data_IF_271374653301
#
_entry.id   IF_271374653301
#
_cell.length_a   1.000
_cell.length_b   1.000
_cell.length_c   1.000
_cell.angle_alpha   90.00
_cell.angle_beta   90.00
_cell.angle_gamma   90.00
#
_symmetry.space_group_name_H-M   'P 1'
#
loop_
_entity.id
_entity.type
_entity.pdbx_description
1 polymer ?
#
# COMPACT_ATOMS: atom_id res chain seq x y z
N UNK A 1 -12.83 -45.10 20.94
CA UNK A 1 -11.39 -44.79 20.96
C UNK A 1 -11.28 -44.34 19.46
N UNK A 2 -11.84 -43.75 18.63
CA UNK A 2 -11.16 -42.96 17.63
C UNK A 2 -11.63 -41.89 16.76
N UNK A 3 -12.16 -40.82 17.88
CA UNK A 3 -12.84 -39.81 17.76
C UNK A 3 -12.24 -37.96 18.24
N UNK A 4 -11.26 -38.71 18.87
CA UNK A 4 -10.17 -37.39 19.48
C UNK A 4 -9.15 -37.26 18.41
N UNK A 5 -8.68 -37.65 17.59
CA UNK A 5 -7.69 -37.80 17.15
C UNK A 5 -8.04 -36.85 15.87
N UNK A 6 -8.87 -36.45 15.59
CA UNK A 6 -8.99 -35.84 13.90
C UNK A 6 -9.66 -34.19 14.35
N UNK A 7 -10.02 -33.92 15.57
CA UNK A 7 -9.57 -32.54 15.85
C UNK A 7 -7.87 -31.69 15.76
N UNK A 8 -7.11 -32.35 16.41
CA UNK A 8 -5.86 -32.15 16.55
C UNK A 8 -5.27 -31.25 14.73
N UNK A 9 -5.75 -31.81 13.82
CA UNK A 9 -5.21 -31.91 12.82
C UNK A 9 -5.85 -30.37 11.87
N UNK A 10 -6.82 -29.61 12.91
CA UNK A 10 -7.56 -28.53 11.96
C UNK A 10 -6.86 -27.04 12.70
N UNK A 11 -5.64 -27.45 13.77
CA UNK A 11 -5.41 -26.27 14.67
C UNK A 11 -3.90 -25.94 13.92
N UNK A 12 -3.13 -26.54 13.36
CA UNK A 12 -1.53 -25.93 12.59
C UNK A 12 -1.62 -25.31 11.66
N UNK A 13 -3.36 -24.78 11.02
CA UNK A 13 -3.06 -24.78 9.30
C UNK A 13 -2.76 -22.47 9.31
N UNK A 14 -2.78 -22.26 10.32
CA UNK A 14 -2.92 -20.84 10.37
C UNK A 14 -1.70 -20.04 11.14
N UNK A 15 -0.40 -20.41 10.86
CA UNK A 15 0.68 -19.34 10.44
C UNK A 15 0.60 -18.46 9.23
N UNK A 16 -0.29 -17.87 9.15
CA UNK A 16 -0.28 -16.68 8.38
C UNK A 16 0.66 -15.53 8.56
N UNK A 17 1.99 -15.48 8.18
CA UNK A 17 2.90 -14.53 7.97
C UNK A 17 1.97 -13.34 7.33
N UNK A 18 1.96 -12.68 8.70
CA UNK A 18 1.00 -11.39 7.83
C UNK A 18 2.49 -10.55 7.77
N UNK A 19 1.84 -9.93 6.48
CA UNK A 19 3.01 -8.75 5.72
C UNK A 19 2.81 -7.68 6.87
N UNK A 20 3.75 -6.91 6.75
CA UNK A 20 4.02 -5.31 7.87
C UNK A 20 2.93 -4.62 7.35
N UNK A 21 2.29 -4.05 8.13
CA UNK A 21 1.01 -2.93 6.88
C UNK A 21 1.97 -2.00 6.80
N UNK A 22 1.42 -1.00 6.05
CA UNK A 22 1.56 0.22 6.12
C UNK A 22 1.01 1.10 6.77
N UNK A 23 1.43 1.76 7.69
CA UNK A 23 0.97 2.68 8.59
C UNK A 23 1.12 3.66 8.52
N UNK A 24 0.22 4.73 8.41
CA UNK A 24 0.06 6.54 8.38
C UNK A 24 0.43 7.08 9.56
N UNK A 25 1.50 8.32 9.35
CA UNK A 25 2.11 9.29 10.84
C UNK A 25 1.75 10.11 9.70
N UNK A 26 2.25 11.76 11.20
CA UNK A 26 2.13 12.92 10.28
C UNK A 26 3.46 12.71 9.47
N UNK A 27 4.46 11.97 9.23
CA UNK A 27 5.63 12.19 8.28
C UNK A 27 4.91 11.33 6.66
N UNK A 28 4.17 10.75 7.04
CA UNK A 28 3.54 9.56 5.95
C UNK A 28 3.49 8.46 5.67
N UNK A 29 3.87 7.67 5.22
CA UNK A 29 3.88 6.06 5.42
C UNK A 29 5.61 5.58 6.05
N UNK A 30 5.44 4.95 6.42
CA UNK A 30 6.95 3.99 6.83
C UNK A 30 6.98 3.20 5.61
N UNK A 31 8.41 3.01 5.63
CA UNK A 31 9.11 1.50 4.81
C UNK A 31 8.13 0.42 5.07
N UNK A 32 7.80 -0.66 4.32
CA UNK A 32 8.15 -1.73 4.83
C UNK A 32 8.92 -2.90 4.20
N UNK A 33 8.57 -3.70 4.34
CA UNK A 33 9.99 -4.60 4.04
C UNK A 33 9.58 -6.53 4.01
N UNK A 34 9.57 -6.81 3.08
CA UNK A 34 9.11 -8.17 3.03
C UNK A 34 9.71 -9.02 1.94
N UNK A 35 10.57 -10.95 2.07
CA UNK A 35 11.35 -11.46 1.56
C UNK A 35 10.38 -11.49 0.26
N UNK A 36 11.23 -12.32 -1.14
CA UNK A 36 10.98 -12.21 -2.36
C UNK A 36 11.71 -13.45 -2.78
N UNK A 37 10.91 -14.53 -3.48
CA UNK A 37 11.60 -15.58 -4.25
C UNK A 37 12.91 -15.11 -4.66
N UNK A 38 13.77 -16.13 -4.41
CA UNK A 38 15.24 -16.16 -5.20
C UNK A 38 15.17 -16.68 -6.57
N UNK A 39 14.36 -15.69 -7.29
CA UNK A 39 14.16 -15.35 -8.53
C UNK A 39 15.25 -14.75 -9.65
N UNK A 40 15.46 -14.21 -10.63
CA UNK A 40 16.42 -13.57 -11.32
C UNK A 40 15.80 -11.98 -10.85
N UNK A 41 16.80 -10.62 -10.93
CA UNK A 41 16.19 -9.58 -10.24
C UNK A 41 15.25 -9.36 -11.48
N UNK A 42 15.91 -9.51 -12.86
CA UNK A 42 14.64 -9.15 -14.13
C UNK A 42 13.38 -9.76 -13.78
N UNK A 43 13.18 -11.00 -13.44
CA UNK A 43 11.78 -11.56 -13.49
C UNK A 43 10.87 -10.74 -12.04
N UNK A 44 11.16 -10.08 -10.98
CA UNK A 44 10.90 -9.45 -10.31
C UNK A 44 10.61 -8.08 -10.71
N UNK A 45 11.45 -7.57 -11.86
CA UNK A 45 10.96 -6.02 -12.16
C UNK A 45 10.26 -6.41 -12.89
N UNK A 46 9.92 -7.33 -13.89
CA UNK A 46 9.29 -7.66 -15.04
C UNK A 46 7.61 -8.00 -14.34
N UNK A 47 7.80 -8.41 -13.19
CA UNK A 47 6.48 -8.43 -12.36
C UNK A 47 5.94 -7.55 -11.36
N UNK A 48 6.76 -6.66 -11.00
CA UNK A 48 6.71 -5.76 -10.87
C UNK A 48 5.75 -4.81 -11.66
N UNK A 49 5.97 -4.02 -13.13
CA UNK A 49 5.42 -3.99 -13.85
C UNK A 49 4.59 -4.07 -14.35
N UNK A 50 4.15 -5.22 -14.66
CA UNK A 50 3.07 -6.19 -14.98
C UNK A 50 2.06 -6.15 -13.76
N UNK A 51 2.38 -6.40 -12.75
CA UNK A 51 1.05 -5.42 -11.93
C UNK A 51 1.13 -4.06 -11.44
N UNK A 52 2.02 -3.29 -11.61
CA UNK A 52 1.51 -1.76 -11.92
C UNK A 52 0.23 -1.71 -12.92
N UNK A 53 0.71 -2.38 -13.90
CA UNK A 53 -0.80 -2.16 -15.21
C UNK A 53 -1.61 -2.73 -14.73
N UNK A 54 -1.55 -3.98 -13.78
CA UNK A 54 -3.05 -4.34 -13.40
C UNK A 54 -4.08 -3.65 -12.32
N UNK A 55 -3.09 -3.31 -11.68
CA UNK A 55 -3.93 -2.80 -10.57
C UNK A 55 -4.42 -0.81 -11.08
N UNK A 56 -3.62 -0.23 -11.91
CA UNK A 56 -4.05 0.66 -12.19
C UNK A 56 -4.87 1.09 -13.91
N UNK A 57 -5.90 1.04 -13.45
CA UNK A 57 -6.69 1.15 -14.93
C UNK A 57 -6.64 2.22 -15.59
N UNK A 58 -6.31 3.30 -15.44
CA UNK A 58 -5.90 4.40 -15.69
C UNK A 58 -4.68 4.85 -16.35
N UNK A 59 -3.94 3.86 -16.16
CA UNK A 59 -2.06 3.65 -16.62
C UNK A 59 -1.57 3.63 -15.23
N UNK A 60 -0.77 3.82 -15.43
CA UNK A 60 0.97 4.10 -14.18
C UNK A 60 2.23 4.69 -15.41
N UNK A 61 2.89 5.56 -14.54
CA UNK A 61 4.00 6.24 -15.16
C UNK A 61 5.23 5.60 -13.91
N UNK A 62 6.37 5.11 -14.80
CA UNK A 62 7.62 4.41 -14.62
C UNK A 62 8.64 5.59 -14.52
N UNK A 63 8.93 5.78 -13.44
CA UNK A 63 10.41 7.12 -13.14
C UNK A 63 11.36 6.39 -12.48
N UNK A 64 12.87 6.80 -12.72
CA UNK A 64 13.83 6.65 -11.58
C UNK A 64 13.85 4.80 -11.95
N UNK A 65 14.19 4.40 -12.81
CA UNK A 65 14.40 2.66 -12.76
C UNK A 65 16.18 2.83 -12.45
N UNK A 66 16.70 2.15 -11.96
CA UNK A 66 17.70 1.35 -11.50
C UNK A 66 17.76 0.12 -11.63
N UNK A 67 18.52 -0.72 -11.81
CA UNK A 67 18.99 -1.93 -11.82
C UNK A 67 18.38 -2.52 -10.60
N UNK A 68 18.04 -2.41 -9.40
CA UNK A 68 17.13 -2.55 -8.33
C UNK A 68 16.05 -1.99 -8.00
N UNK A 69 15.56 -1.05 -8.54
CA UNK A 69 14.64 0.14 -7.82
C UNK A 69 13.67 0.25 -8.96
N UNK A 70 12.23 0.63 -9.20
CA UNK A 70 11.55 1.02 -10.04
C UNK A 70 10.33 1.83 -9.01
N UNK A 71 10.31 2.78 -9.67
CA UNK A 71 9.46 4.00 -9.15
C UNK A 71 8.09 3.94 -10.11
N UNK A 72 7.02 3.75 -9.07
CA UNK A 72 5.60 3.78 -9.69
C UNK A 72 4.75 4.72 -9.23
N UNK A 73 4.14 5.41 -10.52
CA UNK A 73 3.16 6.78 -10.00
C UNK A 73 2.27 6.29 -10.96
N UNK A 74 0.97 6.62 -10.10
CA UNK A 74 -0.42 6.34 -10.70
C UNK A 74 -1.28 7.15 -9.78
N UNK A 75 -2.71 7.03 -10.71
CA UNK A 75 -3.88 8.18 -9.52
C UNK A 75 -4.78 6.69 -8.67
N UNK A 76 -5.06 6.74 -7.57
CA UNK A 76 -5.88 6.28 -7.14
C UNK A 76 -6.88 6.86 -7.06
N UNK A 77 -8.23 6.16 -7.60
CA UNK A 77 -9.49 6.72 -7.21
C UNK A 77 -10.11 6.25 -5.81
N UNK A 78 -10.89 7.29 -5.21
CA UNK A 78 -11.46 6.65 -3.68
C UNK A 78 -10.67 6.36 -3.08
N UNK A 79 -9.42 6.84 -2.96
CA UNK A 79 -8.48 6.81 -2.31
C UNK A 79 -8.59 6.33 -0.80
N UNK A 80 -9.46 7.72 -0.29
CA UNK A 80 -9.80 7.74 1.08
C UNK A 80 -10.69 8.37 1.19
N UNK A 81 -11.72 8.87 2.30
CA UNK A 81 -12.60 9.84 2.79
C UNK A 81 -12.60 10.68 3.99
N UNK A 82 -13.68 11.51 4.26
CA UNK A 82 -13.34 11.90 4.92
C UNK A 82 -14.94 12.15 5.45
N UNK A 83 -15.66 12.18 6.94
CA UNK A 83 -16.74 12.41 6.95
C UNK A 83 -17.03 13.67 7.59
N UNK A 84 -18.32 14.48 7.18
CA UNK A 84 -18.76 15.46 7.64
C UNK A 84 -20.52 15.98 8.14
N UNK A 85 -20.40 15.86 9.07
CA UNK A 85 -22.26 16.16 9.93
C UNK A 85 -22.41 14.74 8.80
N UNK A 86 -22.10 13.41 8.93
CA UNK A 86 -22.66 12.20 8.05
C UNK A 86 -22.58 12.08 6.86
N UNK A 87 -22.09 13.32 6.26
CA UNK A 87 -21.64 13.32 4.47
C UNK A 87 -20.55 12.62 4.48
N UNK A 88 -20.48 11.90 3.48
CA UNK A 88 -19.11 11.31 2.74
C UNK A 88 -18.32 11.68 1.55
N UNK A 89 -17.01 12.30 2.35
CA UNK A 89 -16.15 12.94 1.18
C UNK A 89 -15.13 12.17 0.32
N UNK A 90 -15.06 12.05 -0.77
CA UNK A 90 -14.36 10.69 -1.01
C UNK A 90 -13.19 11.56 -1.90
N UNK A 91 -12.02 11.78 -1.70
CA UNK A 91 -10.75 11.78 -2.30
C UNK A 91 -10.32 10.81 -3.07
N UNK A 92 -9.50 11.21 -4.29
CA UNK A 92 -8.64 10.74 -5.30
C UNK A 92 -7.43 11.37 -4.77
N UNK A 93 -6.07 10.14 -4.81
CA UNK A 93 -4.53 10.79 -4.69
C UNK A 93 -3.92 10.42 -5.87
N UNK A 94 -3.05 11.17 -6.21
CA UNK A 94 -1.56 10.82 -7.14
C UNK A 94 -0.40 9.77 -6.41
N UNK A 95 -0.41 9.01 -6.14
CA UNK A 95 0.92 8.12 -5.41
C UNK A 95 1.85 7.66 -5.97
N UNK A 96 2.86 7.71 -5.53
CA UNK A 96 4.67 7.07 -5.98
C UNK A 96 4.75 5.97 -5.13
N UNK A 97 5.24 5.25 -5.52
CA UNK A 97 5.43 3.60 -4.89
C UNK A 97 6.80 3.18 -5.35
N UNK A 98 8.10 3.71 -4.66
CA UNK A 98 9.46 2.83 -4.75
C UNK A 98 9.36 1.69 -4.46
N UNK A 99 9.40 1.17 -4.97
CA UNK A 99 10.35 -0.92 -5.03
C UNK A 99 11.37 -0.86 -4.68
N UNK A 100 12.41 -1.72 -3.77
CA UNK A 100 13.98 -1.40 -4.15
C UNK A 100 13.59 -3.13 -3.70
N UNK A 101 14.63 -4.03 -4.58
CA UNK A 101 14.84 -5.17 -3.87
C UNK A 101 16.53 -5.29 -4.19
N UNK A 102 16.59 -5.51 -2.59
CA UNK A 102 18.27 -6.21 -2.32
C UNK A 102 17.81 -7.51 -0.97
N UNK A 103 18.92 -8.45 -1.92
CA UNK A 103 19.48 -9.56 -0.98
C UNK A 103 18.14 -10.13 -0.87
N UNK A 104 17.21 -10.81 -1.73
CA UNK A 104 15.91 -11.68 -1.26
C UNK A 104 15.07 -10.61 -0.30
N UNK A 105 15.17 -9.42 -0.48
CA UNK A 105 14.17 -8.84 0.76
C UNK A 105 13.97 -7.35 -0.70
N UNK A 106 12.43 -7.16 -0.40
CA UNK A 106 11.53 -5.79 -1.22
C UNK A 106 11.55 -5.26 0.06
N UNK A 107 11.82 -3.63 -0.44
CA UNK A 107 11.25 -2.57 0.20
C UNK A 107 10.79 -1.81 0.03
N UNK A 108 9.44 -1.59 -0.01
CA UNK A 108 8.68 -0.53 -0.49
C UNK A 108 8.37 0.55 0.53
N UNK A 109 8.42 1.91 -0.48
CA UNK A 109 8.19 3.15 0.16
C UNK A 109 7.00 3.84 -0.38
N UNK A 110 5.68 3.85 -0.04
CA UNK A 110 4.35 4.80 -0.02
C UNK A 110 4.34 6.07 0.20
N UNK A 111 4.35 6.82 -1.01
CA UNK A 111 4.38 8.47 -1.02
C UNK A 111 2.70 8.67 -1.73
N UNK A 112 2.08 9.45 -0.92
CA UNK A 112 0.99 10.29 -1.18
C UNK A 112 1.64 11.73 -1.91
N UNK A 113 1.71 12.29 -3.72
CA UNK A 113 2.06 13.08 -3.77
C UNK A 113 0.50 14.40 -3.92
N UNK A 114 -0.08 14.18 -4.21
CA UNK A 114 -1.16 14.97 -4.47
C UNK A 114 -2.53 14.66 -3.99
N UNK A 115 -3.54 14.99 -3.71
CA UNK A 115 -4.31 14.96 -3.14
C UNK A 115 -5.93 15.74 -4.29
N UNK A 116 -6.88 15.07 -4.37
CA UNK A 116 -7.95 15.24 -5.18
C UNK A 116 -8.86 15.56 -4.48
N UNK A 117 -10.05 16.79 -4.98
CA UNK A 117 -11.64 16.60 -4.41
C UNK A 117 -12.32 16.75 -5.74
N UNK A 118 -12.88 15.28 -6.42
CA UNK A 118 -12.67 15.37 -7.57
C UNK A 118 -11.96 15.33 -8.35
N UNK A 119 -11.74 16.33 -9.39
CA UNK A 119 -10.91 16.74 -10.34
C UNK A 119 -10.10 17.71 -10.01
N UNK A 120 -10.43 18.69 -8.86
CA UNK A 120 -9.36 19.76 -8.44
C UNK A 120 -8.44 19.25 -7.52
N UNK A 121 -7.43 19.70 -7.45
CA UNK A 121 -6.36 19.61 -6.53
C UNK A 121 -6.08 20.29 -5.50
N UNK A 122 -6.35 19.65 -3.94
CA UNK A 122 -6.68 19.85 -2.74
C UNK A 122 -5.07 20.93 -2.90
N UNK A 123 -5.14 21.90 -1.39
CA UNK A 123 -4.44 22.82 -1.18
C UNK A 123 -3.59 21.78 0.06
N UNK A 124 -4.51 20.91 0.64
CA UNK A 124 -4.45 20.17 1.79
C UNK A 124 -2.97 18.95 1.50
N UNK A 125 -2.35 18.57 2.04
CA UNK A 125 -1.14 17.60 2.61
C UNK A 125 -1.68 16.71 3.89
N UNK A 126 -1.12 15.47 3.63
CA UNK A 126 -1.24 14.69 4.90
C UNK A 126 -1.17 15.41 5.70
N UNK A 127 0.02 16.06 5.82
CA UNK A 127 0.37 16.75 7.31
C UNK A 127 -0.51 17.70 7.79
N UNK A 128 -1.40 18.13 6.99
CA UNK A 128 -2.44 18.77 7.69
C UNK A 128 -3.65 18.27 8.57
N UNK A 129 -3.59 16.76 8.25
CA UNK A 129 -4.56 16.14 8.76
C UNK A 129 -4.27 15.84 10.17
N UNK A 130 -2.83 15.96 11.13
CA UNK A 130 -2.65 15.78 12.05
C UNK A 130 -2.12 17.58 12.91
N UNK A 131 -2.37 16.94 13.86
CA UNK A 131 -1.97 18.20 15.14
C UNK A 131 -0.04 17.90 15.52
N UNK A 132 -0.08 19.09 15.86
CA UNK A 132 1.68 18.90 15.96
C UNK A 132 2.07 18.40 16.54
N UNK A 133 1.50 17.52 17.59
CA UNK A 133 1.47 16.86 18.37
C UNK A 133 1.39 14.98 17.96
N UNK A 134 1.55 15.39 16.55
CA UNK A 134 1.06 13.80 15.70
C UNK A 134 -0.28 13.13 15.51
N UNK A 135 -0.70 13.67 16.65
CA UNK A 135 -2.16 12.86 16.39
C UNK A 135 -2.85 13.46 15.23
N UNK A 136 -4.06 12.55 15.03
CA UNK A 136 -4.80 13.27 14.15
C UNK A 136 -6.07 13.69 14.49
N UNK A 137 -6.60 14.69 13.93
CA UNK A 137 -7.45 15.83 13.99
C UNK A 137 -8.56 15.06 14.17
N UNK A 138 -9.63 15.68 14.82
CA UNK A 138 -10.99 14.77 14.71
C UNK A 138 -11.67 15.06 13.54
N UNK A 139 -11.94 15.59 12.47
CA UNK A 139 -12.26 15.89 11.47
C UNK A 139 -11.76 14.84 9.95
N UNK A 140 -10.70 14.29 10.56
CA UNK A 140 -9.83 13.47 9.25
C UNK A 140 -9.77 11.91 10.41
N UNK A 141 -10.62 11.62 11.26
CA UNK A 141 -10.78 10.09 11.78
C UNK A 141 -10.72 9.25 10.98
N UNK A 142 -11.65 9.01 10.10
CA UNK A 142 -12.20 8.40 9.05
C UNK A 142 -10.75 8.69 7.80
N UNK A 143 -10.33 9.60 7.51
CA UNK A 143 -8.83 9.54 6.70
C UNK A 143 -7.72 8.75 6.57
N UNK A 144 -7.64 8.62 8.18
CA UNK A 144 -6.11 7.71 8.32
C UNK A 144 -6.51 6.24 8.16
N UNK A 145 -7.78 6.09 8.98
CA UNK A 145 -7.88 4.34 8.24
C UNK A 145 -8.16 3.74 6.73
N UNK A 146 -9.15 4.74 6.29
CA UNK A 146 -9.42 4.31 4.51
C UNK A 146 -8.33 4.58 3.70
N UNK A 147 -7.69 5.59 3.90
CA UNK A 147 -6.24 5.93 3.40
C UNK A 147 -5.38 4.61 3.49
N UNK A 148 -4.58 4.17 4.74
CA UNK A 148 -4.21 3.05 4.83
C UNK A 148 -4.68 1.82 4.49
N UNK A 149 -6.01 1.92 4.74
CA UNK A 149 -6.13 0.23 3.99
C UNK A 149 -6.38 0.32 2.39
N UNK A 150 -6.31 1.71 2.22
CA UNK A 150 -5.85 1.74 0.63
C UNK A 150 -4.57 1.47 -0.25
N UNK A 151 -3.86 1.82 0.49
CA UNK A 151 -1.98 1.94 0.86
C UNK A 151 -1.93 0.44 1.11
N UNK A 152 -2.75 -0.68 1.70
CA UNK A 152 -2.10 -1.82 2.52
C UNK A 152 -2.75 -2.71 1.18
N UNK A 153 -3.99 -2.63 0.70
CA UNK A 153 -4.99 -3.30 -0.33
C UNK A 153 -3.70 -3.19 -1.94
N UNK A 154 -3.24 -2.01 -2.12
CA UNK A 154 -2.03 -2.04 -3.24
C UNK A 154 -1.17 -3.21 -2.61
N UNK A 155 -0.48 -2.60 -1.71
CA UNK A 155 0.66 -3.40 -1.05
C UNK A 155 0.48 -5.40 -1.31
N UNK A 156 -0.51 -5.76 -0.45
CA UNK A 156 -0.93 -6.95 -0.78
C UNK A 156 -1.03 -7.45 -2.23
N UNK A 157 -1.58 -6.58 -2.89
CA UNK A 157 -1.59 -7.18 -4.35
C UNK A 157 -0.61 -7.07 -5.02
N UNK A 158 1.11 -5.95 -4.73
CA UNK A 158 2.25 -6.53 -5.12
C UNK A 158 2.91 -7.80 -4.74
N UNK A 159 2.45 -7.99 -2.97
CA UNK A 159 2.93 -8.69 -2.64
C UNK A 159 2.91 -10.19 -2.96
N UNK A 160 1.70 -10.35 -3.03
CA UNK A 160 0.70 -11.66 -4.07
C UNK A 160 1.03 -11.63 -5.53
N UNK A 161 1.30 -10.77 -6.04
CA UNK A 161 1.99 -10.88 -7.77
C UNK A 161 3.88 -11.16 -7.15
N UNK A 162 4.51 -10.64 -6.37
CA UNK A 162 5.94 -11.27 -6.33
C UNK A 162 5.94 -12.73 -6.04
N UNK A 163 5.28 -13.29 -4.83
CA UNK A 163 5.02 -14.25 -4.60
C UNK A 163 5.18 -15.57 -5.71
N UNK A 164 4.60 -15.25 -6.62
CA UNK A 164 4.26 -16.33 -7.66
C UNK A 164 5.32 -16.09 -8.80
N UNK A 165 6.35 -15.75 -8.20
CA UNK A 165 7.29 -15.36 -9.33
C UNK A 165 8.46 -16.45 -9.76
#
# INVERSE_FOLDING_TARGET
MKKITTLFLILFSTFIYAQPPLVLDQNGFAPVHFDVPDVQLKTLMDNTKAWSYSVNKKGADFSEETDHSINVTALEENAFFIRNRGEEYAFRIKYAMSINFEKGQCTVFFTVKEIYDGEQLTKSTLSDYFTSDGKLKEDYRDAKPSLEKTANDLLKTLYRKLQRS
#
